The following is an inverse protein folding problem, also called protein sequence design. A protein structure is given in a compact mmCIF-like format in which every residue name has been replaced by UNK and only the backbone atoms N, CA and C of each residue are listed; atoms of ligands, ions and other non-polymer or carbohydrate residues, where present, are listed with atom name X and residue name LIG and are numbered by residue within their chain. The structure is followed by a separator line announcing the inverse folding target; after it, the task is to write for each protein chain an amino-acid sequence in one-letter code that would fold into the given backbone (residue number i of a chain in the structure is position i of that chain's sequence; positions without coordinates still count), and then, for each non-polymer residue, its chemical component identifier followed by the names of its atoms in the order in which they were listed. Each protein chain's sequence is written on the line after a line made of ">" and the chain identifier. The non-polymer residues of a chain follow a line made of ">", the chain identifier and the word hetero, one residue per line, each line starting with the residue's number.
data_IF_806832825350
#
_entry.id   IF_806832825350
#
_cell.length_a   1.000
_cell.length_b   1.000
_cell.length_c   1.000
_cell.angle_alpha   90.00
_cell.angle_beta   90.00
_cell.angle_gamma   90.00
#
_symmetry.space_group_name_H-M   'P 1'
#
loop_
_entity.id
_entity.type
_entity.pdbx_description
1 polymer ?
#
# COMPACT_ATOMS: atom_id res chain seq x y z
N UNK A 1 -27.12 20.68 -0.07
CA UNK A 1 -25.37 20.73 1.30
C UNK A 1 -24.84 19.29 1.54
N UNK A 2 -25.69 18.64 2.09
CA UNK A 2 -25.42 17.26 2.72
C UNK A 2 -24.98 16.10 1.65
N UNK A 3 -25.58 16.27 0.59
CA UNK A 3 -25.17 15.19 -0.46
C UNK A 3 -23.91 15.82 -1.14
N UNK A 4 -23.62 16.96 -1.04
CA UNK A 4 -22.55 17.69 -1.71
C UNK A 4 -21.09 17.61 -0.63
N UNK A 5 -21.65 17.64 0.36
CA UNK A 5 -20.38 17.52 1.64
C UNK A 5 -20.48 16.09 1.43
N UNK A 6 -21.10 15.09 1.39
CA UNK A 6 -20.58 13.52 1.01
C UNK A 6 -19.80 13.26 -0.27
N UNK A 7 -20.19 13.82 -1.17
CA UNK A 7 -19.67 13.38 -2.43
C UNK A 7 -18.14 14.16 -2.33
N UNK A 8 -18.19 15.62 -1.59
CA UNK A 8 -16.85 15.86 -1.22
C UNK A 8 -15.89 14.76 -0.51
N UNK A 9 -16.69 14.25 0.82
CA UNK A 9 -16.07 13.51 1.87
C UNK A 9 -15.81 12.51 0.92
N UNK A 10 -15.94 11.99 0.31
CA UNK A 10 -16.19 10.27 -0.87
C UNK A 10 -15.14 10.68 -1.11
N UNK A 11 -14.69 12.04 -2.08
CA UNK A 11 -13.74 11.99 -2.58
C UNK A 11 -12.31 12.52 -1.88
N UNK A 12 -12.70 12.84 -0.80
CA UNK A 12 -11.52 13.39 -0.10
C UNK A 12 -10.73 11.87 0.67
N UNK A 13 -12.03 11.42 1.35
CA UNK A 13 -11.75 9.66 1.44
C UNK A 13 -10.78 8.83 0.30
N UNK A 14 -11.18 9.00 -0.93
CA UNK A 14 -10.69 8.35 -1.89
C UNK A 14 -9.33 9.12 -2.27
N UNK A 15 -9.37 10.61 -2.06
CA UNK A 15 -8.13 11.17 -2.07
C UNK A 15 -7.21 11.04 -1.55
N UNK A 16 -7.13 10.56 0.00
CA UNK A 16 -6.32 10.26 1.30
C UNK A 16 -6.34 8.63 1.02
N UNK A 17 -6.80 8.27 0.62
CA UNK A 17 -6.93 6.25 0.76
C UNK A 17 -5.80 5.76 -0.58
N UNK A 18 -5.78 6.22 -1.51
CA UNK A 18 -5.03 6.51 -2.58
C UNK A 18 -3.50 6.69 -1.73
N UNK A 19 -3.45 7.75 -0.88
CA UNK A 19 -1.95 7.89 -0.38
C UNK A 19 -1.66 7.02 0.48
N UNK A 20 -0.38 6.73 0.87
CA UNK A 20 0.34 5.95 1.61
C UNK A 20 0.57 4.34 1.52
N UNK A 21 1.87 4.26 1.37
CA UNK A 21 2.82 4.04 2.05
C UNK A 21 3.83 4.69 0.74
N UNK A 22 3.87 5.77 0.29
CA UNK A 22 5.29 6.45 0.05
C UNK A 22 6.04 7.91 0.32
N UNK A 23 5.86 8.34 1.29
CA UNK A 23 7.05 9.15 2.14
C UNK A 23 8.11 8.72 2.40
N UNK A 24 8.99 7.89 1.80
CA UNK A 24 10.27 7.56 1.42
C UNK A 24 10.79 6.75 0.23
N UNK A 25 11.92 7.47 -0.50
CA UNK A 25 12.58 6.92 -1.59
C UNK A 25 12.75 6.10 -1.86
N UNK A 26 12.99 4.90 -0.54
CA UNK A 26 13.42 3.63 -0.65
C UNK A 26 12.42 2.35 -0.71
N UNK A 27 11.07 2.71 -0.58
CA UNK A 27 10.22 2.07 -0.73
C UNK A 27 9.58 1.49 -1.86
N UNK A 28 9.75 1.39 -2.84
CA UNK A 28 9.43 1.27 -4.50
C UNK A 28 10.07 0.10 -4.99
N UNK A 29 10.82 -0.46 -4.84
CA UNK A 29 11.70 -1.03 -5.41
C UNK A 29 11.99 -2.42 -4.69
N UNK A 30 12.24 -3.12 -3.45
CA UNK A 30 12.11 -4.07 -2.63
C UNK A 30 10.87 -4.37 -1.75
N UNK A 31 9.91 -4.08 -1.79
CA UNK A 31 8.94 -4.90 -1.14
C UNK A 31 7.62 -5.80 -1.53
N UNK A 32 7.44 -5.69 -3.11
CA UNK A 32 5.86 -6.80 -3.59
C UNK A 32 6.18 -7.58 -3.30
N UNK A 33 7.29 -7.85 -3.04
CA UNK A 33 7.84 -9.45 -3.19
C UNK A 33 7.59 -10.33 -1.84
N UNK A 34 7.19 -9.49 -0.43
CA UNK A 34 7.13 -10.23 0.73
C UNK A 34 5.09 -10.43 1.17
N UNK A 35 4.37 -9.88 0.00
CA UNK A 35 2.82 -9.15 0.81
C UNK A 35 2.35 -10.68 0.32
N UNK A 36 2.64 -11.69 0.92
CA UNK A 36 1.44 -12.86 1.47
C UNK A 36 2.06 -12.92 3.01
N UNK A 37 0.99 -11.98 3.26
CA UNK A 37 0.87 -11.83 5.36
C UNK A 37 0.01 -13.53 5.41
N UNK A 38 0.85 -14.20 4.68
CA UNK A 38 0.37 -14.95 5.93
C UNK A 38 1.14 -14.95 6.80
N UNK A 39 0.27 -15.21 8.16
CA UNK A 39 1.06 -14.95 9.32
C UNK A 39 2.10 -15.87 9.35
N UNK A 40 3.28 -15.72 8.53
CA UNK A 40 4.19 -16.69 8.67
C UNK A 40 4.56 -17.19 10.00
N UNK A 41 4.29 -18.02 10.20
CA UNK A 41 5.06 -18.82 11.99
C UNK A 41 6.22 -18.40 11.20
N UNK A 42 7.19 -17.51 11.34
CA UNK A 42 8.64 -17.36 11.63
C UNK A 42 8.92 -17.82 12.78
N UNK A 43 9.17 -19.24 12.76
CA UNK A 43 9.67 -20.25 13.88
C UNK A 43 10.56 -19.33 14.88
N UNK A 44 10.56 -19.07 16.33
CA UNK A 44 11.23 -17.96 17.16
C UNK A 44 12.71 -18.60 16.80
N UNK A 45 13.10 -19.81 16.41
CA UNK A 45 14.56 -20.12 16.19
C UNK A 45 15.55 -19.66 15.11
N UNK A 46 14.83 -18.75 14.06
CA UNK A 46 15.00 -18.43 12.40
C UNK A 46 15.48 -17.19 13.37
N UNK A 47 15.23 -16.66 14.25
CA UNK A 47 16.37 -15.17 14.88
C UNK A 47 17.57 -15.38 15.34
N UNK A 48 18.60 -14.39 15.15
CA UNK A 48 19.33 -14.63 16.09
C UNK A 48 19.60 -14.38 17.02
N UNK A 49 20.10 -15.14 18.42
CA UNK A 49 20.21 -14.46 19.61
C UNK A 49 21.54 -12.73 19.59
N UNK A 50 20.71 -11.17 20.07
CA UNK A 50 21.49 -10.76 20.34
C UNK A 50 21.92 -10.38 21.72
N UNK A 51 22.87 -9.52 22.16
CA UNK A 51 22.54 -7.96 23.30
C UNK A 51 22.14 -7.12 22.35
N UNK A 52 21.43 -6.11 23.36
CA UNK A 52 21.30 -4.84 22.90
C UNK A 52 21.58 -4.20 22.02
N UNK A 53 20.69 -3.42 21.45
CA UNK A 53 22.01 -2.61 20.18
C UNK A 53 22.26 -1.54 20.40
N UNK A 54 23.32 -0.48 20.42
CA UNK A 54 22.80 0.83 21.13
C UNK A 54 23.61 1.59 20.15
N UNK A 55 23.36 2.56 19.34
CA UNK A 55 23.92 3.49 18.69
C UNK A 55 23.51 4.59 19.07
N UNK A 56 24.66 5.54 19.50
CA UNK A 56 24.88 6.81 20.06
C UNK A 56 25.20 7.55 19.25
N UNK A 57 25.90 7.38 17.98
CA UNK A 57 26.21 8.27 16.74
C UNK A 57 26.71 7.58 15.70
N UNK A 58 26.81 7.69 14.33
CA UNK A 58 26.63 7.26 13.31
C UNK A 58 28.21 6.09 13.32
N UNK A 59 29.20 6.29 13.57
CA UNK A 59 30.36 5.55 13.70
C UNK A 59 29.61 3.92 14.62
N UNK A 60 28.89 4.61 15.42
CA UNK A 60 28.84 3.15 16.06
C UNK A 60 28.09 2.13 14.77
N UNK A 61 26.97 2.06 14.36
CA UNK A 61 26.61 1.09 13.62
C UNK A 61 27.68 0.35 12.77
N UNK A 62 29.19 0.88 12.36
CA UNK A 62 30.15 0.27 11.38
C UNK A 62 30.99 -0.47 12.55
N UNK A 63 30.90 -0.01 13.99
CA UNK A 63 32.39 -0.25 14.84
C UNK A 63 31.09 -1.98 15.27
N UNK A 64 29.88 -1.75 15.41
CA UNK A 64 29.46 -3.17 15.77
C UNK A 64 28.69 -3.85 14.41
N UNK A 65 29.56 -3.64 13.49
CA UNK A 65 29.46 -4.42 12.16
C UNK A 65 28.16 -4.72 11.17
N UNK A 66 27.33 -3.78 11.31
CA UNK A 66 26.02 -3.49 11.05
C UNK A 66 26.72 -3.33 9.01
N UNK A 67 25.28 -4.29 8.68
CA UNK A 67 25.37 -3.99 7.34
C UNK A 67 24.68 -2.87 6.82
N UNK A 68 25.42 -2.42 5.11
CA UNK A 68 25.10 -0.85 4.57
C UNK A 68 26.07 0.59 5.15
N UNK A 69 25.82 1.17 4.32
CA UNK A 69 26.65 2.43 4.31
C UNK A 69 26.38 3.93 5.31
N UNK A 70 25.03 3.55 5.78
CA UNK A 70 24.10 5.10 5.93
C UNK A 70 23.26 6.10 5.39
N UNK A 71 23.77 5.54 3.54
CA UNK A 71 23.06 6.76 2.61
C UNK A 71 21.76 6.41 2.65
N UNK A 72 20.72 6.77 2.02
CA UNK A 72 19.43 6.57 1.90
C UNK A 72 19.33 5.39 0.62
N UNK A 73 20.37 5.13 -0.51
CA UNK A 73 20.31 4.04 -1.04
C UNK A 73 21.17 2.45 -0.47
N UNK A 74 21.48 3.02 0.61
CA UNK A 74 22.24 1.89 1.53
C UNK A 74 22.49 1.92 2.84
N UNK A 75 21.00 1.95 3.54
CA UNK A 75 21.12 2.18 4.78
C UNK A 75 21.58 1.18 5.68
N UNK A 76 21.77 1.27 7.13
CA UNK A 76 22.07 0.35 8.10
C UNK A 76 21.37 -0.41 8.35
N UNK A 77 21.34 -1.49 8.53
CA UNK A 77 20.10 -2.48 8.92
C UNK A 77 20.75 -3.26 10.14
N UNK A 78 19.83 -3.17 10.86
CA UNK A 78 19.32 -3.94 12.14
C UNK A 78 18.69 -5.02 11.97
N UNK A 79 18.82 -6.17 11.53
CA UNK A 79 17.95 -7.13 11.40
C UNK A 79 17.67 -8.45 11.19
N UNK A 80 16.85 -9.61 11.94
CA UNK A 80 16.59 -10.64 12.07
C UNK A 80 16.97 -11.27 13.64
N UNK A 81 17.15 -10.47 14.84
CA UNK A 81 17.70 -10.34 15.55
C UNK A 81 16.51 -10.81 16.93
N UNK A 82 16.75 -11.49 17.61
CA UNK A 82 16.18 -11.81 18.91
C UNK A 82 16.52 -11.29 20.39
N UNK A 83 15.85 -10.32 21.11
CA UNK A 83 17.16 -9.64 22.10
C UNK A 83 15.73 -9.40 22.72
N UNK A 84 16.17 -10.08 24.09
CA UNK A 84 14.99 -10.95 25.11
C UNK A 84 15.62 -10.08 26.76
N UNK A 85 14.69 -9.90 27.67
CA UNK A 85 15.44 -9.65 29.05
C UNK A 85 16.08 -9.34 29.09
N UNK A 86 16.31 -7.50 28.77
CA UNK A 86 17.16 -6.53 29.09
C UNK A 86 16.63 -5.63 30.26
N UNK A 87 17.63 -5.16 30.54
CA UNK A 87 17.46 -4.10 31.62
C UNK A 87 17.53 -2.49 31.58
N UNK A 88 17.35 -2.70 29.76
CA UNK A 88 17.58 -1.18 29.11
C UNK A 88 16.90 -1.45 27.92
N UNK A 89 16.92 -0.24 27.35
CA UNK A 89 16.01 -0.58 25.99
C UNK A 89 16.70 -1.29 25.03
N UNK A 90 16.36 -2.73 23.77
CA UNK A 90 16.57 -3.73 23.56
C UNK A 90 17.79 -2.91 22.48
N UNK A 91 16.53 -1.95 21.70
CA UNK A 91 17.40 -1.09 20.36
C UNK A 91 17.24 0.07 20.54
N UNK A 92 18.41 0.59 20.85
CA UNK A 92 19.09 2.09 20.69
C UNK A 92 19.09 2.77 19.72
N UNK A 93 18.68 3.89 19.18
CA UNK A 93 19.41 4.77 17.75
C UNK A 93 18.83 5.68 18.05
N UNK A 94 20.38 7.01 18.54
CA UNK A 94 19.99 8.13 19.10
C UNK A 94 21.40 8.60 18.02
N UNK A 95 20.74 9.90 18.32
CA UNK A 95 22.42 11.18 17.55
C UNK A 95 23.08 10.66 16.33
N UNK A 96 21.85 10.43 15.42
CA UNK A 96 22.29 9.59 14.13
C UNK A 96 21.91 10.88 12.77
N UNK A 97 22.67 11.00 11.76
CA UNK A 97 22.32 11.28 10.86
C UNK A 97 21.92 10.09 9.39
N UNK A 98 22.32 9.39 9.91
CA UNK A 98 22.59 8.27 8.91
C UNK A 98 21.29 7.42 8.87
N UNK A 99 20.53 7.10 7.54
CA UNK A 99 19.62 6.39 7.43
C UNK A 99 19.74 5.04 7.85
N UNK A 100 19.39 4.32 8.32
CA UNK A 100 19.05 3.23 9.01
C UNK A 100 17.26 2.36 8.97
N UNK A 101 17.70 0.84 8.57
CA UNK A 101 16.32 0.14 8.84
C UNK A 101 16.72 -0.88 10.30
N UNK A 102 15.34 -0.78 11.18
CA UNK A 102 14.97 -2.24 11.97
C UNK A 102 13.91 -3.10 11.40
N UNK A 103 14.45 -4.58 11.17
CA UNK A 103 13.69 -4.81 10.70
C UNK A 103 13.53 -6.68 10.71
N UNK A 104 12.43 -6.97 11.06
CA UNK A 104 12.47 -8.77 11.14
C UNK A 104 13.50 -8.81 12.20
N UNK A 105 12.78 -8.04 13.33
CA UNK A 105 13.43 -8.62 15.09
C UNK A 105 12.48 -8.85 15.50
N UNK A 106 12.73 -9.98 16.40
CA UNK A 106 12.18 -10.04 17.71
C UNK A 106 12.57 -9.49 18.99
N UNK A 107 11.29 -9.28 19.64
CA UNK A 107 12.04 -7.82 21.02
C UNK A 107 10.78 -8.27 22.18
N UNK A 108 11.70 -8.45 22.70
CA UNK A 108 10.97 -8.67 24.37
C UNK A 108 11.36 -8.27 25.66
N UNK A 109 10.74 -7.68 26.20
CA UNK A 109 11.39 -6.51 27.04
C UNK A 109 10.73 -7.31 28.69
N UNK A 110 10.25 -8.73 28.54
CA UNK A 110 9.81 -8.79 29.80
C UNK A 110 10.79 -8.31 31.23
N UNK A 111 9.57 -8.18 32.29
CA UNK A 111 10.50 -7.61 33.43
C UNK A 111 11.01 -6.15 33.25
N UNK A 112 11.36 -5.29 32.25
CA UNK A 112 12.03 -3.78 31.65
C UNK A 112 11.12 -2.68 32.08
N UNK A 113 11.28 -1.73 32.52
CA UNK A 113 10.73 -0.62 32.40
C UNK A 113 11.47 0.42 31.39
N UNK A 114 11.42 -0.25 30.11
CA UNK A 114 12.37 0.31 29.21
C UNK A 114 11.47 0.04 27.67
N UNK A 115 11.48 0.68 26.90
CA UNK A 115 11.25 1.14 25.60
C UNK A 115 11.97 -0.58 24.48
N UNK A 116 11.28 -1.62 23.87
CA UNK A 116 11.87 -2.16 22.95
C UNK A 116 12.84 -1.53 22.23
N UNK A 117 12.18 -0.56 21.35
CA UNK A 117 12.59 0.32 20.51
C UNK A 117 12.53 1.79 21.00
N UNK A 118 13.78 2.62 21.21
CA UNK A 118 14.30 3.69 21.33
C UNK A 118 14.59 4.54 19.93
N UNK A 119 14.15 5.71 19.69
CA UNK A 119 15.11 6.31 18.54
C UNK A 119 14.61 7.90 19.21
N UNK A 120 15.88 8.61 18.96
CA UNK A 120 16.01 10.44 19.92
C UNK A 120 16.92 11.26 19.02
N UNK A 121 16.77 11.80 18.40
CA UNK A 121 17.42 12.96 18.26
C UNK A 121 17.83 12.94 16.80
N UNK A 122 16.95 12.04 15.77
CA UNK A 122 17.56 11.36 14.63
C UNK A 122 16.40 12.00 13.82
N UNK A 123 16.42 11.22 12.56
CA UNK A 123 15.82 11.21 10.98
C UNK A 123 15.78 10.13 10.29
N UNK A 124 14.66 9.86 9.55
CA UNK A 124 14.73 8.80 8.02
C UNK A 124 15.29 7.70 8.37
N UNK A 125 14.68 7.00 9.69
CA UNK A 125 14.60 5.99 9.86
C UNK A 125 13.77 5.01 9.35
N UNK A 126 13.54 3.41 9.17
CA UNK A 126 12.45 2.75 8.87
C UNK A 126 12.39 1.78 10.08
N UNK A 127 10.70 1.23 10.84
CA UNK A 127 10.65 0.58 11.59
C UNK A 127 9.83 -0.21 10.91
N UNK A 128 10.42 -1.63 10.44
CA UNK A 128 9.20 -2.71 9.59
C UNK A 128 9.28 -3.85 10.31
N UNK A 129 8.28 -4.49 10.16
CA UNK A 129 7.86 -6.18 10.28
C UNK A 129 8.72 -6.53 11.26
N UNK A 130 8.97 -5.77 12.65
CA UNK A 130 8.80 -6.01 14.24
C UNK A 130 8.18 -6.26 14.76
N UNK A 131 8.26 -8.12 15.41
CA UNK A 131 7.53 -8.77 16.43
C UNK A 131 8.17 -7.82 18.17
N UNK A 132 7.00 -6.93 18.50
CA UNK A 132 7.62 -6.64 19.97
C UNK A 132 6.66 -6.87 21.31
N UNK A 133 7.03 -7.66 21.94
CA UNK A 133 6.01 -8.04 23.36
C UNK A 133 6.89 -7.72 24.57
N UNK A 134 5.68 -7.41 25.20
CA UNK A 134 5.84 -7.21 26.84
C UNK A 134 7.10 -6.45 27.35
N UNK A 135 6.93 -5.28 26.90
CA UNK A 135 7.49 -3.71 26.96
C UNK A 135 6.93 -2.70 27.91
N UNK A 136 7.55 -2.10 28.22
CA UNK A 136 6.91 -0.82 29.04
C UNK A 136 6.08 0.25 27.75
N UNK A 137 7.10 0.53 26.95
CA UNK A 137 6.96 1.33 26.00
C UNK A 137 7.54 0.25 24.56
N UNK A 138 6.52 0.20 23.87
CA UNK A 138 6.90 -0.51 22.22
C UNK A 138 7.80 -0.25 21.70
N UNK A 139 7.59 1.03 20.63
CA UNK A 139 8.59 2.01 20.07
C UNK A 139 8.48 3.29 20.99
N UNK A 140 9.38 3.77 21.37
CA UNK A 140 9.21 5.34 21.49
C UNK A 140 10.06 6.39 20.49
N UNK A 141 9.92 7.27 20.01
CA UNK A 141 9.99 7.57 19.32
C UNK A 141 10.09 9.73 19.70
N UNK A 142 11.35 10.18 19.99
CA UNK A 142 11.33 11.09 20.60
C UNK A 142 12.39 12.49 19.91
N UNK A 143 11.85 13.43 19.33
CA UNK A 143 12.69 14.38 19.07
C UNK A 143 13.03 13.80 17.47
N UNK A 144 12.17 13.03 16.88
CA UNK A 144 12.78 12.78 15.77
C UNK A 144 11.90 12.28 14.71
N UNK A 145 12.01 12.60 13.20
CA UNK A 145 11.26 13.57 12.43
C UNK A 145 11.62 12.46 11.14
N UNK A 146 10.19 12.00 10.59
CA UNK A 146 10.12 11.41 9.33
C UNK A 146 10.70 10.16 9.13
N UNK A 147 10.46 9.50 11.00
CA UNK A 147 10.32 8.34 11.09
C UNK A 147 9.37 7.35 10.32
N UNK A 148 9.50 6.54 9.04
CA UNK A 148 8.58 5.36 9.40
C UNK A 148 7.84 4.00 9.81
N UNK A 149 7.07 3.84 10.28
CA UNK A 149 6.93 2.61 11.05
C UNK A 149 5.65 2.02 10.61
N UNK A 150 6.15 0.61 10.09
CA UNK A 150 5.32 -0.08 9.01
C UNK A 150 5.30 -1.67 8.84
N UNK A 151 4.03 -2.21 9.36
CA UNK A 151 3.84 -3.33 9.20
C UNK A 151 4.35 -4.02 10.93
N UNK A 152 4.28 -3.22 11.64
CA UNK A 152 5.19 -4.17 13.07
C UNK A 152 4.15 -4.67 13.80
N UNK A 153 4.52 -5.79 14.57
CA UNK A 153 2.65 -6.36 15.59
C UNK A 153 3.89 -5.88 17.11
N UNK A 154 3.11 -4.96 17.67
CA UNK A 154 3.37 -4.37 18.72
C UNK A 154 2.20 -5.03 20.24
N UNK A 155 2.51 -5.77 21.16
CA UNK A 155 1.52 -6.03 21.90
C UNK A 155 2.43 -6.15 23.30
N UNK A 156 0.83 -6.49 24.29
CA UNK A 156 1.35 -6.52 25.91
C UNK A 156 1.96 -5.31 26.17
N UNK A 157 2.38 -4.37 26.11
CA UNK A 157 3.13 -3.08 26.40
C UNK A 157 2.45 -2.30 27.54
N UNK A 158 3.13 -2.24 28.89
CA UNK A 158 2.43 -2.02 29.84
C UNK A 158 1.73 -0.75 29.83
N UNK A 159 2.63 0.24 29.06
CA UNK A 159 2.15 1.49 29.26
C UNK A 159 1.82 2.40 27.68
N UNK A 160 2.69 2.16 26.45
CA UNK A 160 2.23 2.36 25.47
C UNK A 160 2.92 1.84 24.48
N UNK A 161 2.30 0.93 23.15
CA UNK A 161 2.78 0.58 22.45
C UNK A 161 3.29 1.32 21.31
N UNK A 162 3.17 2.66 20.85
CA UNK A 162 3.51 3.15 20.23
C UNK A 162 4.01 4.73 20.64
N UNK A 163 5.16 5.63 21.08
CA UNK A 163 4.94 6.73 22.09
C UNK A 163 5.80 7.91 20.97
N UNK A 164 5.26 8.96 20.73
CA UNK A 164 5.80 9.79 19.37
C UNK A 164 5.60 11.47 20.28
N UNK A 165 6.74 11.46 20.64
CA UNK A 165 7.13 12.90 20.95
C UNK A 165 7.85 13.75 20.59
N UNK A 166 7.76 15.07 20.46
CA UNK A 166 8.01 16.25 20.16
C UNK A 166 8.60 15.81 18.55
N UNK A 167 8.01 15.42 17.97
CA UNK A 167 8.20 14.38 16.63
C UNK A 167 7.03 14.38 15.65
N UNK A 168 8.04 14.89 14.22
CA UNK A 168 7.10 15.32 13.12
C UNK A 168 6.83 14.64 11.93
N UNK A 169 5.96 14.64 11.00
CA UNK A 169 6.09 14.09 9.84
C UNK A 169 6.36 12.63 9.92
N UNK A 170 5.73 11.89 10.80
CA UNK A 170 6.46 10.38 10.89
C UNK A 170 4.99 9.46 10.40
N UNK A 171 5.23 8.44 9.77
CA UNK A 171 4.16 7.51 9.41
C UNK A 171 3.91 6.20 9.97
N UNK A 172 2.79 6.12 10.18
CA UNK A 172 2.63 4.72 11.02
C UNK A 172 1.24 4.02 10.15
N UNK A 173 1.64 2.63 9.91
CA UNK A 173 0.99 1.71 8.48
C UNK A 173 1.15 0.39 8.62
N UNK A 174 0.12 0.05 8.33
CA UNK A 174 -0.50 -1.26 8.34
C UNK A 174 0.21 -2.33 9.79
N UNK A 175 0.42 -1.56 11.34
CA UNK A 175 0.75 -2.49 12.10
C UNK A 175 -0.36 -2.71 12.74
N UNK A 176 0.25 -3.94 13.67
CA UNK A 176 -1.23 -4.55 14.45
C UNK A 176 -0.33 -4.59 16.03
N UNK A 177 -1.50 -3.38 16.63
CA UNK A 177 -1.50 -2.79 17.52
C UNK A 177 -2.47 -3.88 18.79
N UNK A 178 -1.96 -4.79 19.70
CA UNK A 178 -3.11 -5.31 20.45
C UNK A 178 -2.50 -5.46 22.05
N UNK A 179 -3.72 -5.36 22.77
CA UNK A 179 -3.58 -5.85 24.24
C UNK A 179 -2.19 -4.75 24.96
N UNK A 180 -2.33 -3.59 24.72
CA UNK A 180 -1.44 -2.69 25.70
C UNK A 180 -1.95 -1.67 26.41
N UNK A 181 -1.40 -0.85 26.75
CA UNK A 181 -2.20 0.17 27.89
C UNK A 181 -2.58 1.09 26.95
N UNK A 182 -2.25 2.25 26.28
CA UNK A 182 -2.48 2.72 25.23
C UNK A 182 -1.80 2.68 23.41
N UNK A 183 -2.63 2.30 22.83
CA UNK A 183 -2.24 2.10 21.34
C UNK A 183 -1.21 2.87 20.83
N UNK A 184 -1.58 4.08 20.63
CA UNK A 184 -0.78 5.41 19.63
C UNK A 184 -0.60 6.29 20.52
N UNK A 185 0.35 6.77 21.09
CA UNK A 185 -0.04 8.01 22.13
C UNK A 185 1.13 9.13 21.26
N UNK A 186 0.60 10.58 20.90
CA UNK A 186 1.18 11.94 20.60
C UNK A 186 1.33 12.90 21.19
N UNK A 187 2.28 12.94 21.62
CA UNK A 187 2.66 14.40 22.48
C UNK A 187 3.53 15.63 21.94
N UNK A 188 2.88 16.65 21.74
CA UNK A 188 3.47 18.22 21.29
C UNK A 188 4.46 17.37 19.86
N UNK A 189 3.48 16.78 19.33
CA UNK A 189 4.03 16.34 17.74
C UNK A 189 2.45 16.42 16.41
N UNK A 190 3.84 16.68 15.10
CA UNK A 190 2.49 17.45 13.99
C UNK A 190 2.35 16.66 13.15
N UNK A 191 1.95 16.89 11.88
CA UNK A 191 1.96 16.79 10.41
C UNK A 191 2.47 15.40 10.51
N UNK A 192 2.06 14.27 11.74
CA UNK A 192 2.09 12.86 11.25
C UNK A 192 0.84 12.21 10.71
N UNK A 193 0.75 11.41 10.13
CA UNK A 193 0.21 9.88 9.59
C UNK A 193 0.16 8.88 10.19
N UNK A 194 -1.47 8.31 10.25
CA UNK A 194 -1.23 7.00 10.73
C UNK A 194 -2.65 6.70 9.87
N UNK A 195 -2.30 5.39 9.08
CA UNK A 195 -3.17 4.85 8.32
C UNK A 195 -3.46 3.35 7.94
N UNK A 196 -4.00 2.66 8.30
CA UNK A 196 -4.52 1.36 7.82
C UNK A 196 -3.67 0.17 9.05
N UNK A 197 -3.65 0.48 9.95
CA UNK A 197 -3.57 -0.11 11.49
C UNK A 197 -4.32 -0.41 12.10
N UNK A 198 -4.21 -1.50 12.67
CA UNK A 198 -5.04 -2.22 13.49
C UNK A 198 -4.90 -2.23 15.08
N UNK A 199 -5.79 -1.76 15.45
CA UNK A 199 -5.55 -1.46 16.81
C UNK A 199 -6.85 -2.10 17.76
N UNK A 200 -6.03 -3.11 18.44
CA UNK A 200 -7.36 -3.79 19.22
C UNK A 200 -6.94 -3.79 20.75
N UNK A 201 -7.84 -3.96 21.68
CA UNK A 201 -7.80 -4.15 23.00
C UNK A 201 -6.54 -3.38 23.73
N UNK A 202 -6.52 -3.01 23.49
CA UNK A 202 -5.70 -1.73 24.32
C UNK A 202 -6.70 -1.35 25.14
N UNK A 203 -5.96 -1.21 27.06
CA UNK A 203 -6.58 -0.80 28.02
C UNK A 203 -7.17 0.28 27.79
N UNK A 204 -6.59 1.40 27.64
CA UNK A 204 -6.76 2.86 27.25
C UNK A 204 -6.88 2.93 25.93
N UNK A 205 -7.11 4.25 25.32
CA UNK A 205 -7.44 4.62 23.77
C UNK A 205 -6.65 3.77 22.65
N UNK A 206 -7.24 3.70 21.77
CA UNK A 206 -6.26 3.18 20.22
C UNK A 206 -5.29 3.78 20.16
N UNK A 207 -6.08 5.27 20.12
CA UNK A 207 -4.99 6.71 19.53
C UNK A 207 -5.38 7.37 20.94
N UNK A 208 -4.30 8.23 21.08
CA UNK A 208 -4.29 9.58 21.96
C UNK A 208 -3.86 10.41 21.20
N UNK A 209 -4.21 11.65 21.23
CA UNK A 209 -3.87 12.83 20.35
C UNK A 209 -3.56 14.09 21.87
N UNK A 210 -2.34 14.14 22.35
CA UNK A 210 -2.57 15.02 23.52
C UNK A 210 -2.17 16.35 23.27
N UNK A 211 -2.25 17.43 24.33
CA UNK A 211 -1.95 18.84 23.80
C UNK A 211 -1.16 19.14 22.96
N UNK A 212 -0.71 20.48 22.34
CA UNK A 212 0.03 20.99 21.23
C UNK A 212 0.66 20.00 20.43
N UNK A 213 -0.16 18.60 19.87
CA UNK A 213 -0.28 17.74 19.05
C UNK A 213 -1.40 18.45 17.79
N UNK A 214 -0.62 18.80 16.55
CA UNK A 214 -1.77 19.53 15.49
C UNK A 214 -1.31 18.59 14.17
N UNK A 215 -2.54 18.83 13.48
CA UNK A 215 -2.38 18.86 11.88
C UNK A 215 -2.29 17.14 11.68
N UNK A 216 -2.26 16.49 12.60
CA UNK A 216 -2.12 14.75 12.16
C UNK A 216 -3.07 14.16 11.71
N UNK A 217 -3.35 13.10 11.24
CA UNK A 217 -4.29 12.51 10.41
C UNK A 217 -4.42 10.74 10.84
N UNK A 218 -5.24 10.15 10.92
CA UNK A 218 -5.64 9.37 11.31
C UNK A 218 -6.95 8.66 10.78
N UNK A 219 -6.75 7.53 9.58
CA UNK A 219 -7.77 7.36 9.09
C UNK A 219 -7.62 5.88 8.57
N UNK A 220 -8.86 5.30 7.78
CA UNK A 220 -8.78 3.96 7.96
C UNK A 220 -7.98 3.20 8.82
N UNK A 221 -8.19 3.28 9.52
CA UNK A 221 -7.53 2.60 11.01
C UNK A 221 -8.87 1.39 11.66
N UNK A 222 -8.32 0.40 11.70
CA UNK A 222 -9.15 -0.62 12.39
C UNK A 222 -9.08 -0.36 14.17
N UNK A 223 -9.97 0.45 15.16
CA UNK A 223 -10.29 0.19 16.26
C UNK A 223 -11.66 -0.85 16.95
N UNK A 224 -11.22 -1.85 17.49
CA UNK A 224 -11.44 -2.92 17.81
C UNK A 224 -11.13 -2.94 19.45
N UNK A 225 -12.79 -2.33 20.31
CA UNK A 225 -12.52 -2.99 21.87
C UNK A 225 -11.15 -2.62 22.58
N UNK A 226 -11.19 -1.13 22.19
CA UNK A 226 -10.36 -0.30 22.98
C UNK A 226 -11.00 0.61 24.04
N UNK A 227 -10.41 0.72 25.13
CA UNK A 227 -11.19 1.63 26.15
C UNK A 227 -12.40 1.43 26.41
N UNK A 228 -12.72 0.35 26.77
CA UNK A 228 -14.07 -0.74 26.86
C UNK A 228 -14.75 0.05 28.00
N UNK A 229 -13.96 1.08 28.84
CA UNK A 229 -14.60 2.15 29.92
C UNK A 229 -15.43 3.30 29.44
N UNK A 230 -15.05 4.05 28.12
CA UNK A 230 -15.23 5.19 27.53
C UNK A 230 -16.30 4.59 26.61
N UNK A 231 -17.03 6.32 26.03
CA UNK A 231 -17.46 6.30 25.10
C UNK A 231 -16.73 6.31 23.66
N UNK A 232 -15.74 6.44 23.63
CA UNK A 232 -14.57 6.70 22.31
C UNK A 232 -13.60 5.58 22.63
N UNK A 233 -13.27 5.10 21.68
CA UNK A 233 -11.43 4.40 21.55
C UNK A 233 -10.74 5.15 21.09
N UNK A 234 -11.18 6.99 20.69
CA UNK A 234 -9.59 7.65 20.48
C UNK A 234 -9.75 8.79 20.97
N UNK A 235 -8.95 9.50 21.48
CA UNK A 235 -8.80 10.62 22.37
C UNK A 235 -8.02 11.92 21.59
N UNK A 236 -8.64 13.18 21.63
CA UNK A 236 -7.87 14.37 20.75
C UNK A 236 -8.04 15.35 21.64
N UNK A 237 -7.22 15.73 22.23
CA UNK A 237 -7.03 17.03 23.44
C UNK A 237 -5.62 18.45 21.72
N UNK A 238 -5.43 18.06 20.76
CA UNK A 238 -5.01 18.46 20.53
C UNK A 238 -5.46 19.47 19.28
N UNK A 239 -4.93 19.99 18.53
CA UNK A 239 -6.02 20.73 17.65
C UNK A 239 -5.19 20.64 15.47
N UNK A 240 -6.39 21.07 15.00
CA UNK A 240 -6.73 20.39 13.50
C UNK A 240 -6.12 19.62 13.37
N UNK A 241 -6.36 18.11 14.03
CA UNK A 241 -6.49 16.99 13.51
C UNK A 241 -7.62 16.48 12.91
N UNK A 242 -7.16 15.43 12.00
CA UNK A 242 -8.49 14.84 11.21
C UNK A 242 -8.28 13.70 11.90
N UNK A 243 -9.58 12.85 11.77
CA UNK A 243 -10.21 11.41 11.49
C UNK A 243 -11.09 11.30 10.47
N UNK A 244 -10.51 10.41 9.88
CA UNK A 244 -11.72 10.39 8.74
C UNK A 244 -11.42 8.48 8.32
N UNK A 245 -12.84 7.83 7.95
CA UNK A 245 -12.86 6.82 7.28
C UNK A 245 -12.15 5.65 7.98
N UNK A 246 -12.22 5.70 9.51
CA UNK A 246 -11.56 4.55 10.00
C UNK A 246 -12.73 3.72 10.64
N UNK A 247 -12.64 2.58 11.01
CA UNK A 247 -13.66 1.63 11.07
C UNK A 247 -13.88 1.40 12.98
N UNK A 248 -14.35 1.50 13.51
CA UNK A 248 -14.95 1.38 15.08
C UNK A 248 -16.21 0.53 15.17
N UNK A 249 -15.30 -0.82 15.45
CA UNK A 249 -16.25 -1.87 16.07
C UNK A 249 -17.67 -1.84 16.43
N UNK A 250 -18.40 -0.74 17.51
CA UNK A 250 -19.26 -0.34 17.78
C UNK A 250 -20.52 0.89 16.95
N UNK A 251 -19.59 1.13 16.04
CA UNK A 251 -20.14 2.09 14.97
C UNK A 251 -20.02 1.80 13.74
N UNK A 252 -20.85 0.59 13.59
CA UNK A 252 -21.34 0.43 12.07
C UNK A 252 -22.64 0.72 11.50
N UNK A 253 -23.72 1.35 12.33
CA UNK A 253 -24.87 1.54 11.97
C UNK A 253 -25.03 2.79 12.38
N UNK A 254 -26.21 3.97 11.63
CA UNK A 254 -27.03 3.38 10.53
C UNK A 254 -26.18 3.62 9.10
N UNK A 255 -26.12 3.09 7.95
CA UNK A 255 -26.03 3.43 7.02
C UNK A 255 -27.15 3.10 6.19
N UNK A 256 -27.97 4.41 5.19
CA UNK A 256 -29.41 4.41 4.73
C UNK A 256 -29.31 4.83 3.18
N UNK A 257 -28.10 4.88 2.66
CA UNK A 257 -27.51 4.61 1.24
C UNK A 257 -26.44 3.27 0.68
N UNK A 258 -26.52 2.96 1.51
CA UNK A 258 -25.76 0.86 0.95
C UNK A 258 -24.17 1.65 1.29
N UNK A 259 -23.74 2.45 0.83
CA UNK A 259 -22.67 2.95 0.71
C UNK A 259 -21.02 2.09 1.30
N UNK A 260 -21.02 1.77 2.72
CA UNK A 260 -20.72 1.20 3.31
C UNK A 260 -19.55 1.88 4.56
N UNK A 261 -20.49 3.25 4.69
CA UNK A 261 -19.67 4.79 5.61
C UNK A 261 -21.48 5.06 6.43
N UNK A 262 -21.32 4.82 7.54
CA UNK A 262 -21.99 5.03 8.77
C UNK A 262 -22.51 6.83 8.45
N UNK A 263 -23.74 6.84 8.22
CA UNK A 263 -24.01 8.29 7.66
C UNK A 263 -24.22 8.92 9.16
N UNK A 264 -23.58 8.71 10.62
CA UNK A 264 -23.33 9.47 11.54
C UNK A 264 -22.03 9.62 12.20
N UNK A 265 -21.57 10.79 12.90
CA UNK A 265 -20.19 10.71 13.07
C UNK A 265 -19.85 10.44 14.10
N UNK A 266 -18.67 9.58 13.60
CA UNK A 266 -18.29 9.28 15.13
C UNK A 266 -17.53 10.30 16.65
N UNK A 267 -17.96 10.16 17.52
CA UNK A 267 -17.59 11.37 18.04
C UNK A 267 -16.16 11.11 18.76
N UNK A 268 -14.74 11.79 18.66
CA UNK A 268 -13.51 11.32 19.52
C UNK A 268 -13.28 12.11 21.05
N UNK A 269 -13.08 11.45 21.79
CA UNK A 269 -13.14 11.91 23.27
C UNK A 269 -11.89 12.87 23.23
N UNK A 270 -11.76 13.72 24.75
CA UNK A 270 -10.98 14.63 24.58
C UNK A 270 -11.70 16.62 23.94
N UNK A 271 -10.74 17.37 24.17
CA UNK A 271 -10.87 18.92 24.25
C UNK A 271 -11.52 19.53 23.23
N UNK A 272 -10.78 18.77 22.14
CA UNK A 272 -11.11 19.14 20.74
C UNK A 272 -12.21 19.15 19.92
N UNK A 273 -13.10 18.55 20.47
CA UNK A 273 -14.86 18.37 19.84
C UNK A 273 -14.73 17.80 18.20
N UNK A 274 -13.49 17.06 18.27
CA UNK A 274 -13.16 16.20 16.70
C UNK A 274 -14.52 15.26 16.60
N UNK A 275 -14.39 14.83 15.37
CA UNK A 275 -15.04 13.89 14.98
C UNK A 275 -14.50 12.88 13.63
N UNK A 276 -14.84 11.17 13.49
CA UNK A 276 -14.42 10.81 12.38
C UNK A 276 -16.19 11.08 11.52
N UNK A 277 -16.08 12.07 10.36
CA UNK A 277 -17.16 12.47 9.70
C UNK A 277 -17.60 11.31 8.35
N UNK A 278 -16.85 10.63 9.00
CA UNK A 278 -17.12 9.12 7.60
C UNK A 278 -16.53 7.62 8.16
N UNK A 279 -17.11 7.41 8.84
CA UNK A 279 -16.80 6.22 9.71
C UNK A 279 -17.11 4.74 9.07
N UNK A 280 -16.69 3.85 8.50
CA UNK A 280 -16.73 2.67 7.75
C UNK A 280 -17.22 1.29 8.76
N UNK A 281 -17.97 1.01 7.68
CA UNK A 281 -19.31 -0.31 8.35
C UNK A 281 -18.43 -1.40 8.35
N UNK A 282 -17.42 -1.89 7.59
CA UNK A 282 -16.96 -2.79 7.38
C UNK A 282 -15.41 -2.39 7.92
N UNK A 283 -14.66 -3.46 8.72
CA UNK A 283 -12.94 -3.37 8.94
C UNK A 283 -12.38 -3.45 7.74
N UNK A 284 -10.90 -3.36 7.45
CA UNK A 284 -9.92 -3.97 6.41
C UNK A 284 -9.81 -4.85 6.02
N UNK A 285 -9.74 -5.78 7.53
CA UNK A 285 -9.42 -7.05 7.27
C UNK A 285 -10.70 -7.90 6.60
N UNK A 286 -11.93 -7.53 6.68
CA UNK A 286 -13.39 -7.96 6.33
C UNK A 286 -13.12 -7.72 4.61
N UNK A 287 -12.79 -6.61 3.78
CA UNK A 287 -12.75 -6.32 2.48
C UNK A 287 -12.08 -7.67 1.77
N UNK A 288 -12.90 -8.47 1.16
CA UNK A 288 -12.50 -9.83 0.66
C UNK A 288 -11.14 -9.91 0.05
N UNK A 289 -10.28 -10.41 0.58
CA UNK A 289 -8.80 -11.23 0.29
C UNK A 289 -9.18 -12.28 -1.05
N UNK A 290 -9.46 -10.94 -2.09
CA UNK A 290 -8.82 -11.22 -3.52
C UNK A 290 -7.34 -11.42 -4.06
N UNK A 291 -6.68 -12.66 -3.10
CA UNK A 291 -5.74 -12.56 -2.75
C UNK A 291 -5.19 -14.16 -2.94
N UNK A 292 -6.12 -15.46 -3.49
CA UNK A 292 -6.24 -16.55 -3.06
C UNK A 292 -6.27 -17.31 -4.35
N UNK A 293 -6.49 -16.90 -5.93
CA UNK A 293 -5.62 -17.67 -6.76
C UNK A 293 -5.36 -16.89 -8.20
N UNK A 294 -4.25 -17.23 -8.34
CA UNK A 294 -3.75 -16.79 -10.00
C UNK A 294 -3.55 -15.77 -10.08
N UNK A 295 -2.68 -15.00 -8.95
CA UNK A 295 -2.56 -13.16 -9.71
C UNK A 295 -1.05 -12.79 -9.22
N UNK A 296 -0.28 -13.31 -8.91
CA UNK A 296 1.17 -12.77 -8.54
C UNK A 296 2.13 -11.98 -9.89
N UNK A 297 1.24 -11.85 -11.09
CA UNK A 297 1.94 -10.71 -12.21
C UNK A 297 0.85 -9.88 -12.28
N UNK A 298 -0.38 -9.89 -11.80
CA UNK A 298 -1.55 -8.61 -12.21
C UNK A 298 -1.36 -7.37 -11.14
N UNK A 299 -0.98 -8.12 -9.52
CA UNK A 299 -1.46 -6.88 -8.37
C UNK A 299 -0.07 -6.15 -9.10
N UNK A 300 1.15 -6.90 -9.41
CA UNK A 300 2.34 -5.65 -9.70
C UNK A 300 2.20 -4.73 -11.14
N UNK A 301 0.95 -4.88 -11.54
CA UNK A 301 0.62 -3.76 -12.80
C UNK A 301 -0.12 -2.74 -12.10
N UNK A 302 -1.10 -2.90 -10.90
CA UNK A 302 -1.41 -1.92 -10.55
C UNK A 302 -0.92 -0.85 -9.37
N UNK A 303 0.10 -1.28 -8.40
CA UNK A 303 0.54 -0.62 -7.65
C UNK A 303 2.10 -0.40 -7.85
N UNK A 304 2.62 -0.71 -8.88
CA UNK A 304 4.25 -0.12 -8.94
C UNK A 304 3.84 1.73 -9.66
N UNK A 305 4.87 2.44 -8.81
CA UNK A 305 5.30 3.80 -9.05
C UNK A 305 5.49 4.44 -10.11
N UNK A 306 4.31 4.35 -10.06
CA UNK A 306 3.65 6.17 -11.25
C UNK A 306 2.62 6.67 -10.70
N UNK A 307 2.09 6.69 -9.72
CA UNK A 307 0.85 7.45 -8.79
C UNK A 307 1.70 8.62 -8.12
N UNK A 308 3.29 8.23 -8.19
CA UNK A 308 4.68 8.87 -6.99
C UNK A 308 4.75 10.51 -8.39
N UNK A 309 4.61 10.58 -9.41
CA UNK A 309 4.76 11.89 -10.16
C UNK A 309 3.46 12.86 -10.12
N UNK A 310 2.43 12.55 -10.04
CA UNK A 310 0.97 12.37 -10.05
C UNK A 310 0.39 13.27 -8.90
N UNK A 311 1.00 13.28 -7.85
CA UNK A 311 0.61 14.04 -6.51
C UNK A 311 1.59 15.18 -6.18
N UNK A 312 2.75 14.84 -6.50
CA UNK A 312 3.18 16.75 -6.32
C UNK A 312 3.07 17.35 -7.10
N UNK A 313 2.23 17.07 -8.38
CA UNK A 313 1.85 18.69 -9.31
C UNK A 313 0.37 19.16 -8.36
N UNK A 314 -0.63 18.25 -8.05
CA UNK A 314 -1.91 18.71 -7.45
C UNK A 314 -1.70 19.66 -6.42
N UNK A 315 -0.91 19.09 -5.27
CA UNK A 315 -0.66 20.04 -3.79
C UNK A 315 0.74 21.05 -3.92
N UNK A 316 0.59 21.09 -5.63
CA UNK A 316 1.53 22.55 -5.56
C UNK A 316 1.36 23.23 -6.77
N UNK A 317 -0.06 23.29 -7.14
CA UNK A 317 -0.56 23.94 -7.84
C UNK A 317 -1.92 24.94 -7.08
N UNK A 318 -1.50 25.41 -5.58
CA UNK A 318 -1.90 26.74 -4.92
C UNK A 318 -1.25 27.98 -5.76
N UNK A 319 -0.16 27.41 -6.22
CA UNK A 319 0.94 28.84 -6.62
C UNK A 319 1.10 28.84 -7.83
N UNK A 320 0.88 27.53 -9.15
CA UNK A 320 1.76 28.26 -10.43
C UNK A 320 0.61 27.67 -11.31
N UNK A 321 0.07 28.82 -12.19
CA UNK A 321 -0.63 28.32 -13.48
C UNK A 321 -0.87 27.05 -14.33
N UNK A 322 -1.92 26.33 -14.94
CA UNK A 322 -2.42 26.26 -16.29
C UNK A 322 -1.68 26.24 -17.49
N UNK A 323 -0.69 24.64 -16.65
CA UNK A 323 -0.14 23.76 -18.09
C UNK A 323 -1.01 22.90 -17.96
N UNK A 324 -1.88 23.16 -19.48
CA UNK A 324 -3.60 22.09 -19.68
C UNK A 324 -2.86 20.78 -19.49
N UNK A 325 -4.11 20.83 -18.85
CA UNK A 325 -4.31 19.38 -17.71
C UNK A 325 -4.67 18.14 -19.20
N UNK A 326 -4.50 18.42 -20.43
CA UNK A 326 -5.08 17.93 -21.80
C UNK A 326 -3.69 16.69 -21.76
N UNK A 327 -2.79 18.01 -21.91
CA UNK A 327 -1.10 17.31 -22.20
C UNK A 327 -0.57 16.16 -21.31
N UNK A 328 -0.92 16.92 -19.65
CA UNK A 328 -0.26 15.30 -18.54
C UNK A 328 -0.97 14.48 -18.90
N UNK A 329 -2.22 14.44 -19.22
CA UNK A 329 -3.37 13.13 -19.19
C UNK A 329 -2.75 12.40 -20.52
N UNK A 330 -2.51 12.93 -21.72
CA UNK A 330 -1.94 12.46 -22.83
C UNK A 330 -0.49 11.14 -22.14
N UNK A 331 0.62 12.32 -21.15
CA UNK A 331 1.47 11.66 -21.28
C UNK A 331 1.72 10.29 -19.74
N UNK A 332 0.57 10.47 -19.02
CA UNK A 332 0.26 9.46 -18.40
C UNK A 332 -0.49 8.21 -18.80
N UNK A 333 -1.12 8.48 -19.83
CA UNK A 333 -2.11 7.13 -20.47
C UNK A 333 -0.93 6.80 -21.13
N UNK A 334 0.08 7.28 -21.79
CA UNK A 334 1.25 6.33 -22.60
C UNK A 334 2.10 6.42 -21.60
N UNK A 335 2.27 6.19 -20.47
CA UNK A 335 3.58 5.51 -19.50
C UNK A 335 2.69 4.15 -18.61
N UNK A 336 1.50 4.74 -18.66
CA UNK A 336 0.47 3.43 -18.01
C UNK A 336 0.30 1.72 -19.13
N UNK A 337 0.02 2.35 -20.34
CA UNK A 337 0.25 2.07 -21.25
C UNK A 337 1.69 1.12 -21.79
N UNK A 338 2.81 1.78 -21.41
CA UNK A 338 4.57 0.66 -22.15
C UNK A 338 4.81 -0.30 -20.43
N UNK A 339 3.70 0.13 -20.05
CA UNK A 339 4.37 -0.75 -18.55
C UNK A 339 3.38 -2.20 -18.88
N UNK A 340 2.23 -2.02 -18.99
CA UNK A 340 1.01 -3.07 -19.30
C UNK A 340 1.78 -3.94 -20.36
N UNK A 341 2.38 -3.30 -21.25
CA UNK A 341 3.13 -3.94 -22.55
C UNK A 341 4.75 -5.05 -21.73
N UNK A 342 5.06 -4.49 -20.98
CA UNK A 342 6.17 -5.13 -20.44
C UNK A 342 5.59 -6.40 -19.66
N UNK A 343 4.58 -6.10 -18.85
CA UNK A 343 4.16 -7.52 -18.21
C UNK A 343 3.62 -8.33 -19.13
N UNK A 344 2.84 -7.54 -19.96
CA UNK A 344 1.94 -8.90 -20.94
C UNK A 344 3.26 -9.30 -21.51
N UNK A 345 4.49 -8.56 -22.08
CA UNK A 345 5.38 -9.07 -22.81
C UNK A 345 6.32 -10.80 -21.95
N UNK A 346 6.39 -9.99 -20.61
CA UNK A 346 6.98 -11.49 -19.81
C UNK A 346 6.24 -12.38 -19.60
N UNK A 347 4.34 -12.61 -19.40
CA UNK A 347 3.65 -13.31 -19.36
C UNK A 347 3.55 -13.92 -20.54
N UNK A 348 3.89 -13.61 -21.68
CA UNK A 348 3.89 -14.42 -23.00
C UNK A 348 5.44 -15.52 -23.10
N UNK A 349 6.17 -15.25 -22.64
CA UNK A 349 7.24 -15.99 -22.81
C UNK A 349 7.97 -16.44 -21.80
N UNK A 350 7.66 -15.61 -20.34
CA UNK A 350 8.45 -16.21 -18.90
C UNK A 350 9.52 -14.87 -18.32
N UNK A 351 9.96 -14.03 -19.39
CA UNK A 351 10.97 -13.05 -19.10
C UNK A 351 10.48 -11.82 -19.97
N UNK A 352 11.73 -10.99 -19.18
CA UNK A 352 11.40 -9.70 -20.36
C UNK A 352 12.32 -9.05 -21.37
N UNK A 353 11.58 -9.56 -22.87
CA UNK A 353 12.49 -9.52 -23.36
C UNK A 353 12.32 -7.85 -24.60
N UNK A 354 13.12 -7.10 -24.60
CA UNK A 354 13.17 -6.02 -25.09
C UNK A 354 12.40 -6.03 -27.17
N UNK A 355 12.80 -6.83 -27.40
CA UNK A 355 12.47 -7.29 -28.91
C UNK A 355 10.95 -7.33 -29.02
N UNK A 356 10.46 -8.50 -27.49
CA UNK A 356 8.57 -8.82 -27.81
C UNK A 356 8.23 -7.41 -27.31
N UNK A 357 8.47 -6.44 -26.55
CA UNK A 357 8.26 -4.78 -25.87
C UNK A 357 8.17 -3.87 -27.37
N UNK A 358 9.14 -4.27 -28.23
CA UNK A 358 9.59 -3.35 -29.47
C UNK A 358 8.15 -3.71 -30.59
N UNK A 359 8.00 -5.12 -30.47
CA UNK A 359 6.52 -5.57 -31.98
C UNK A 359 5.61 -5.51 -30.62
N UNK A 360 5.29 -5.35 -30.18
CA UNK A 360 4.20 -4.56 -29.21
C UNK A 360 3.92 -3.66 -29.16
N UNK A 361 4.94 -2.79 -29.28
CA UNK A 361 4.65 -1.29 -29.22
C UNK A 361 4.67 -0.83 -30.96
N UNK A 362 5.36 -1.77 -32.08
CA UNK A 362 4.92 -1.93 -33.21
C UNK A 362 3.88 -1.48 -33.58
N UNK A 363 3.15 -2.54 -33.20
CA UNK A 363 1.89 -2.63 -33.34
C UNK A 363 0.64 -1.44 -33.05
N UNK A 364 0.98 -0.59 -32.38
CA UNK A 364 0.38 1.02 -32.14
C UNK A 364 0.31 1.62 -33.45
N UNK A 365 1.54 1.43 -34.71
CA UNK A 365 1.37 2.28 -35.26
C UNK A 365 0.89 1.63 -36.54
N UNK A 366 0.36 1.66 -37.27
CA UNK A 366 -0.28 0.75 -38.62
C UNK A 366 0.51 0.83 -40.18
N UNK A 367 1.81 1.87 -40.03
CA UNK A 367 2.66 2.18 -40.77
C UNK A 367 4.26 2.10 -40.48
N UNK A 368 4.01 1.25 -38.92
CA UNK A 368 5.22 0.61 -38.86
C UNK A 368 5.35 -1.07 -39.11
N UNK A 369 6.41 -0.90 -40.44
CA UNK A 369 6.80 -2.00 -41.14
C UNK A 369 7.26 -3.28 -39.88
N UNK A 370 6.84 -4.29 -39.31
CA UNK A 370 7.20 -5.22 -38.74
C UNK A 370 8.51 -5.54 -40.04
N UNK A 371 9.64 -5.32 -39.35
CA UNK A 371 11.28 -5.27 -40.39
C UNK A 371 11.31 -7.01 -40.87
N UNK A 372 11.59 -6.97 -42.01
CA UNK A 372 12.29 -8.45 -42.41
C UNK A 372 12.52 -9.10 -41.23
N UNK A 373 13.43 -8.79 -40.59
CA UNK A 373 13.72 -9.39 -39.13
C UNK A 373 12.65 -10.45 -38.40
N UNK A 374 11.29 -10.26 -38.45
CA UNK A 374 10.44 -11.24 -37.57
C UNK A 374 9.98 -12.45 -38.61
N UNK A 375 9.75 -13.54 -37.83
CA UNK A 375 9.35 -14.69 -39.02
C UNK A 375 7.93 -14.47 -39.69
N UNK A 376 7.68 -14.22 -40.88
CA UNK A 376 6.36 -14.36 -41.68
C UNK A 376 5.06 -14.63 -40.84
N UNK A 377 5.34 -15.89 -39.77
CA UNK A 377 4.14 -16.71 -39.55
C UNK A 377 3.50 -15.41 -38.28
N UNK A 378 4.44 -14.18 -37.34
CA UNK A 378 3.89 -13.47 -36.42
C UNK A 378 3.16 -12.70 -37.18
N UNK A 379 3.00 -12.26 -38.43
CA UNK A 379 2.09 -11.29 -39.04
C UNK A 379 0.99 -11.83 -38.99
N UNK A 380 0.39 -13.25 -38.91
CA UNK A 380 -1.00 -13.86 -38.69
C UNK A 380 -1.47 -13.66 -37.27
N UNK A 381 -0.29 -13.05 -36.44
CA UNK A 381 -1.24 -12.66 -34.88
C UNK A 381 -1.05 -10.85 -34.58
N UNK A 382 -0.72 -10.32 -35.49
CA UNK A 382 -0.56 -9.03 -35.58
C UNK A 382 -1.92 -7.81 -35.17
N UNK A 383 -2.97 -8.67 -35.27
CA UNK A 383 -4.02 -8.36 -34.90
C UNK A 383 -4.13 -8.27 -33.48
N UNK A 384 -3.85 -9.24 -32.64
CA UNK A 384 -3.72 -9.55 -31.17
C UNK A 384 -2.54 -8.88 -30.50
N UNK A 385 -1.47 -9.03 -31.18
CA UNK A 385 -0.35 -8.04 -30.66
C UNK A 385 -0.67 -7.07 -30.05
N UNK A 386 -1.83 -6.02 -30.56
CA UNK A 386 -1.94 -4.98 -30.32
C UNK A 386 -2.25 -4.67 -28.68
N UNK A 387 -1.44 -3.63 -27.81
CA UNK A 387 -1.58 -3.68 -26.43
C UNK A 387 -2.74 -4.38 -25.31
N UNK A 388 -3.63 -3.22 -26.11
CA UNK A 388 -5.18 -3.33 -25.36
C UNK A 388 -5.81 -4.57 -25.78
N UNK A 389 -5.77 -4.81 -27.00
CA UNK A 389 -6.02 -6.73 -27.25
C UNK A 389 -5.91 -7.73 -26.42
N UNK A 390 -4.52 -7.77 -26.71
CA UNK A 390 -3.73 -8.69 -25.95
C UNK A 390 -3.75 -8.65 -24.61
N UNK A 391 -3.71 -7.67 -23.80
CA UNK A 391 -3.89 -7.46 -22.67
C UNK A 391 -5.99 -8.03 -22.10
N UNK A 392 -6.49 -7.65 -22.85
CA UNK A 392 -7.84 -8.39 -22.78
C UNK A 392 -8.04 -9.73 -22.53
N UNK A 393 -7.50 -10.50 -23.68
CA UNK A 393 -7.53 -11.64 -23.37
C UNK A 393 -6.52 -12.66 -22.79
N UNK A 394 -5.48 -11.41 -22.31
CA UNK A 394 -4.53 -12.62 -21.24
C UNK A 394 -5.35 -11.84 -19.87
N UNK A 395 -5.76 -11.09 -19.37
CA UNK A 395 -7.01 -11.66 -18.38
C UNK A 395 -8.10 -12.70 -18.24
N UNK A 396 -8.63 -12.56 -19.73
CA UNK A 396 -9.85 -13.49 -19.79
C UNK A 396 -9.13 -14.96 -19.69
N UNK A 397 -7.96 -14.94 -19.87
CA UNK A 397 -7.42 -16.22 -19.99
C UNK A 397 -6.81 -16.82 -18.63
N UNK A 398 -6.71 -15.57 -17.73
CA UNK A 398 -6.20 -15.66 -16.21
C UNK A 398 -7.70 -16.14 -15.75
N UNK A 399 -8.73 -15.09 -15.44
CA UNK A 399 -10.08 -15.50 -15.03
C UNK A 399 -11.01 -15.81 -15.56
N UNK A 400 -11.05 -16.14 -16.98
CA UNK A 400 -12.09 -16.74 -17.85
C UNK A 400 -13.30 -15.84 -18.23
N UNK A 401 -13.59 -15.06 -17.30
CA UNK A 401 -14.92 -14.24 -17.05
C UNK A 401 -14.08 -12.94 -16.43
N UNK A 402 -14.77 -11.53 -17.06
CA UNK A 402 -14.34 -10.50 -16.46
C UNK A 402 -15.22 -9.15 -16.95
N UNK A 403 -15.72 -8.48 -15.26
CA UNK A 403 -16.54 -6.72 -16.12
C UNK A 403 -15.86 -6.36 -16.66
N UNK A 404 -16.24 -5.64 -17.29
CA UNK A 404 -15.82 -4.70 -18.43
C UNK A 404 -15.13 -3.23 -17.76
N UNK A 405 -15.87 -2.95 -17.08
CA UNK A 405 -15.25 -1.93 -16.84
C UNK A 405 -14.04 -1.78 -15.55
N UNK A 406 -13.84 -3.37 -15.09
CA UNK A 406 -12.57 -3.12 -14.10
C UNK A 406 -11.72 -3.00 -15.18
N UNK A 407 -11.71 -4.35 -15.92
CA UNK A 407 -10.76 -4.14 -17.81
C UNK A 407 -10.26 -2.96 -17.88
N UNK A 408 -11.16 -2.21 -18.60
CA UNK A 408 -10.93 -0.59 -18.53
C UNK A 408 -10.16 0.43 -17.65
N UNK A 409 -10.92 0.33 -16.71
CA UNK A 409 -9.62 0.65 -15.41
C UNK A 409 -8.43 0.48 -15.64
N UNK A 410 -8.43 -0.77 -15.21
CA UNK A 410 -7.06 -2.15 -15.55
C UNK A 410 -5.99 -0.98 -16.85
N UNK A 411 -6.41 -1.16 -17.88
CA UNK A 411 -6.12 -0.32 -19.34
C UNK A 411 -5.61 1.04 -18.80
N UNK A 412 -6.56 1.61 -17.98
CA UNK A 412 -6.59 3.39 -17.55
C UNK A 412 -7.03 4.01 -19.46
N UNK A 413 -7.58 3.22 -20.06
CA UNK A 413 -8.40 4.07 -21.20
C UNK A 413 -9.80 4.35 -20.96
N UNK A 414 -10.11 5.42 -22.20
CA UNK A 414 -11.18 6.16 -21.71
C UNK A 414 -12.15 5.13 -22.47
N UNK A 415 -13.91 5.11 -22.38
CA UNK A 415 -14.72 4.39 -22.70
C UNK A 415 -14.58 4.57 -24.29
N UNK A 416 -15.14 5.30 -25.11
CA UNK A 416 -14.42 6.04 -26.46
C UNK A 416 -13.54 4.83 -27.29
N UNK A 417 -12.45 4.47 -26.48
CA UNK A 417 -10.99 3.88 -27.23
C UNK A 417 -11.42 2.53 -26.84
N UNK A 418 -11.85 2.39 -25.31
CA UNK A 418 -12.15 0.45 -24.85
C UNK A 418 -12.83 -0.18 -25.81
N UNK A 419 -14.20 0.65 -25.62
CA UNK A 419 -15.53 -0.12 -27.06
C UNK A 419 -14.98 -0.52 -27.95
N UNK A 420 -14.30 -0.01 -28.67
CA UNK A 420 -13.79 -0.17 -29.90
C UNK A 420 -13.10 -1.33 -30.43
N UNK A 421 -12.07 -1.69 -28.82
CA UNK A 421 -11.03 -2.89 -28.84
C UNK A 421 -12.47 -4.11 -28.66
N UNK A 422 -13.09 -3.90 -27.58
CA UNK A 422 -14.41 -4.93 -27.72
C UNK A 422 -14.86 -5.04 -28.58
N UNK A 423 -15.62 -4.63 -29.38
CA UNK A 423 -16.40 -4.86 -30.33
C UNK A 423 -15.30 -5.49 -31.42
N UNK A 424 -14.29 -5.18 -31.53
CA UNK A 424 -12.88 -5.71 -32.54
C UNK A 424 -13.32 -6.97 -32.45
N UNK A 425 -12.63 -7.36 -30.93
CA UNK A 425 -12.59 -8.89 -30.58
C UNK A 425 -13.63 -9.97 -30.65
N UNK A 426 -14.87 -8.91 -29.77
CA UNK A 426 -15.95 -10.27 -30.23
C UNK A 426 -16.58 -10.53 -31.74
N UNK A 427 -16.20 -9.47 -32.79
CA UNK A 427 -16.52 -9.65 -34.38
C UNK A 427 -15.19 -10.92 -34.64
N UNK A 428 -14.31 -10.83 -33.91
CA UNK A 428 -13.16 -12.14 -34.77
C UNK A 428 -13.73 -13.64 -33.56
N UNK A 429 -14.85 -13.73 -33.40
CA UNK A 429 -14.77 -14.38 -31.44
C UNK A 429 -14.14 -14.98 -30.95
N UNK A 430 -13.30 -14.08 -30.56
CA UNK A 430 -12.29 -14.06 -29.36
C UNK A 430 -12.80 -14.21 -27.96
N UNK A 431 -14.06 -13.37 -28.18
CA UNK A 431 -14.23 -13.15 -26.70
C UNK A 431 -15.84 -13.00 -27.04
N UNK A 432 -16.63 -12.94 -25.82
CA UNK A 432 -18.72 -12.91 -26.03
C UNK A 432 -18.28 -11.31 -25.25
N UNK A 433 -18.99 -10.64 -25.52
CA UNK A 433 -19.72 -9.28 -24.20
C UNK A 433 -21.03 -9.73 -23.78
N UNK A 434 -21.31 -9.49 -22.55
CA UNK A 434 -23.15 -9.51 -22.25
C UNK A 434 -23.51 -9.34 -21.52
N UNK A 435 -24.28 -8.68 -20.99
CA UNK A 435 -25.25 -7.75 -19.87
C UNK A 435 -25.56 -9.24 -19.03
N UNK A 436 -25.13 -9.00 -17.59
CA UNK A 436 -25.48 -9.86 -16.25
C UNK A 436 -25.92 -8.94 -15.16
N UNK A 437 -26.50 -9.88 -14.46
CA UNK A 437 -26.76 -8.88 -12.58
C UNK A 437 -25.75 -9.48 -12.20
N UNK A 438 -24.82 -8.34 -11.73
CA UNK A 438 -24.14 -8.34 -10.93
C UNK A 438 -24.19 -7.14 -9.54
N UNK A 439 -24.67 -7.83 -8.46
CA UNK A 439 -24.75 -6.65 -6.72
C UNK A 439 -25.85 -6.10 -7.13
N UNK A 440 -26.95 -6.39 -7.93
CA UNK A 440 -28.44 -5.62 -8.08
C UNK A 440 -28.33 -4.64 -9.28
N UNK A 441 -27.48 -4.51 -9.88
CA UNK A 441 -27.33 -3.56 -10.81
C UNK A 441 -26.70 -4.61 -12.52
N UNK A 442 -27.28 -3.98 -13.57
CA UNK A 442 -26.89 -4.61 -14.78
C UNK A 442 -25.02 -4.56 -14.65
N UNK A 443 -24.47 -5.21 -15.27
CA UNK A 443 -22.98 -5.18 -15.63
C UNK A 443 -22.97 -5.58 -17.10
N UNK A 444 -22.23 -4.99 -18.02
CA UNK A 444 -21.52 -5.73 -19.13
C UNK A 444 -20.07 -6.73 -18.88
N UNK A 445 -20.55 -7.48 -19.05
CA UNK A 445 -19.09 -9.25 -18.55
C UNK A 445 -18.72 -9.63 -19.82
N UNK A 446 -17.53 -9.64 -20.12
CA UNK A 446 -16.71 -10.49 -20.99
C UNK A 446 -16.37 -11.69 -20.53
N UNK A 447 -16.69 -12.61 -21.89
CA UNK A 447 -16.05 -14.00 -21.54
C UNK A 447 -14.93 -14.43 -22.43
N UNK A 448 -14.53 -15.52 -22.35
CA UNK A 448 -13.17 -15.80 -23.50
C UNK A 448 -13.78 -16.87 -24.37
N UNK A 449 -13.42 -16.87 -25.45
CA UNK A 449 -13.89 -18.14 -26.17
C UNK A 449 -12.92 -19.09 -26.84
N UNK A 450 -13.32 -19.88 -27.12
CA UNK A 450 -12.25 -21.18 -27.63
C UNK A 450 -11.50 -21.02 -28.85
N UNK A 451 -12.02 -19.55 -29.30
CA UNK A 451 -11.18 -19.63 -30.77
C UNK A 451 -9.47 -18.45 -29.87
N UNK A 452 -10.39 -17.46 -28.57
CA UNK A 452 -9.65 -16.51 -28.26
C UNK A 452 -8.61 -17.46 -27.17
N UNK A 453 -9.11 -18.50 -26.92
CA UNK A 453 -8.07 -19.20 -26.07
C UNK A 453 -6.68 -19.89 -26.44
N UNK A 454 -7.42 -20.37 -28.23
CA UNK A 454 -6.52 -21.35 -28.96
C UNK A 454 -5.03 -20.39 -30.23
N UNK A 455 -5.86 -18.92 -30.14
CA UNK A 455 -5.03 -18.29 -31.05
C UNK A 455 -4.27 -17.24 -29.86
N UNK A 456 -4.77 -17.22 -28.38
CA UNK A 456 -3.43 -16.45 -27.64
C UNK A 456 -2.12 -17.70 -27.50
N UNK A 457 -2.54 -18.94 -27.26
CA UNK A 457 -1.57 -20.15 -27.18
C UNK A 457 -0.62 -20.75 -28.13
N UNK A 458 -1.30 -20.44 -29.56
CA UNK A 458 -0.45 -20.79 -30.47
C UNK A 458 0.36 -19.36 -31.12
N UNK A 459 0.26 -18.22 -30.29
CA UNK A 459 0.87 -16.45 -30.75
C UNK A 459 2.42 -17.20 -29.41
N UNK A 460 1.74 -17.70 -28.30
CA UNK A 460 2.59 -17.95 -27.03
C UNK A 460 3.56 -18.95 -27.95
N UNK A 461 3.42 -19.75 -28.26
CA UNK A 461 3.79 -20.64 -28.18
C UNK A 461 4.73 -20.49 -29.98
N UNK A 462 4.43 -19.89 -30.36
CA UNK A 462 5.63 -19.07 -31.71
C UNK A 462 6.35 -18.31 -31.16
N UNK A 463 6.31 -16.95 -30.08
CA UNK A 463 7.17 -16.68 -29.75
C UNK A 463 8.20 -17.09 -28.42
N UNK A 464 7.60 -18.52 -27.84
CA UNK A 464 9.06 -19.22 -26.80
C UNK A 464 9.60 -19.51 -27.72
N UNK A 465 9.01 -20.61 -29.21
CA UNK A 465 9.86 -21.07 -30.18
C UNK A 465 11.18 -19.99 -31.01
N UNK A 466 10.46 -19.08 -31.37
CA UNK A 466 11.43 -18.02 -31.88
C UNK A 466 12.64 -17.39 -30.97
N UNK A 467 12.36 -17.78 -29.65
CA UNK A 467 13.54 -16.75 -28.61
C UNK A 467 14.52 -18.21 -28.15
N UNK A 468 14.36 -19.11 -28.54
CA UNK A 468 15.12 -20.51 -28.11
C UNK A 468 15.33 -20.68 -26.59
N UNK A 469 14.46 -21.19 -25.95
CA UNK A 469 14.58 -21.56 -24.57
C UNK A 469 14.74 -23.33 -24.40
N UNK A 470 15.89 -23.54 -24.05
CA UNK A 470 16.11 -24.79 -22.81
C UNK A 470 15.93 -24.15 -21.60
#
# INVERSE_FOLDING_TARGET
>A
MKKIRRLLGIAFICALGFYFPTFHPFITNNILNNTSAEKTNIHLSSYKNSDPIIIIKDSDFTSLGLTGTGILEDPFLIEGLKIVNSNSNLISVINTTAYFIIINNFLDSKNSQNSAIHISSTANGIIKNNIIKNSETGINIASSDKIVIIQNSVEESSVMAIHIENSNGNTLSLNDISENGIGISFERSSRNILANNNLRKNNEYGVKLNFDSFNNTVAWNNFVENNLESNSQALDDGSSNVFVGNYWNEWISPDEDSNGIVDQVYNIDGQSDNVDEFPQMLSNDLIPNIRNSSSNSFFNFLTDSNSFVLSFLAVGIIGIGMISFKGILLMLRKIKMNRLIKDVSVDLIGYSSPIIISLIKGSEDPDADIDESYPPELLNYKFILNPVRLTILKLLIDYTTYPSYLVREILGISWGSFSGHIEVLVKNNLIISKEEFIDGSPKQVLYLEVQGITIYNKLQQLLKKMFDLK
#
